data_IF_602291442130
#
_entry.id   IF_602291442130
#
_cell.length_a   1.000
_cell.length_b   1.000
_cell.length_c   1.000
_cell.angle_alpha   90.00
_cell.angle_beta   90.00
_cell.angle_gamma   90.00
#
_symmetry.space_group_name_H-M   'P 1'
#
loop_
_entity.id
_entity.type
_entity.pdbx_description
1 polymer ?
#
# COMPACT_ATOMS: atom_id res chain seq x y z
N UNK A 1 6.74 23.18 19.06
CA UNK A 1 5.48 23.52 18.03
C UNK A 1 4.60 22.45 18.60
N UNK A 2 3.55 22.43 19.03
CA UNK A 2 2.62 20.97 19.43
C UNK A 2 1.56 21.47 18.47
N UNK A 3 1.16 20.44 17.41
CA UNK A 3 0.21 20.35 17.03
C UNK A 3 -0.95 19.60 17.57
N UNK A 4 -2.17 19.64 17.84
CA UNK A 4 -3.25 19.39 18.57
C UNK A 4 -3.53 17.93 17.53
N UNK A 5 -3.11 17.25 18.24
CA UNK A 5 -3.86 15.49 17.93
C UNK A 5 -5.21 15.16 17.72
N UNK A 6 -6.07 16.04 17.88
CA UNK A 6 -7.45 15.47 18.09
C UNK A 6 -8.21 15.51 16.78
N UNK A 7 -7.86 15.84 15.98
CA UNK A 7 -8.42 15.92 14.41
C UNK A 7 -7.03 14.87 12.95
N UNK A 8 -6.73 13.75 13.91
CA UNK A 8 -6.22 13.31 12.84
C UNK A 8 -7.02 12.28 11.96
N UNK A 9 -7.58 12.29 10.93
CA UNK A 9 -8.42 11.42 10.37
C UNK A 9 -8.06 9.61 10.19
N UNK A 10 -9.35 9.16 10.76
CA UNK A 10 -9.19 7.87 11.08
C UNK A 10 -8.23 7.08 9.64
N UNK A 11 -7.11 6.40 10.27
CA UNK A 11 -6.41 5.04 9.75
C UNK A 11 -5.45 5.71 8.55
N UNK A 12 -4.55 6.79 8.76
CA UNK A 12 -3.52 6.96 7.30
C UNK A 12 -2.33 6.53 7.98
N UNK A 13 -2.15 5.04 7.56
CA UNK A 13 -1.41 3.93 7.77
C UNK A 13 0.33 4.50 7.12
N UNK A 14 0.26 5.77 5.94
CA UNK A 14 1.57 5.99 5.91
C UNK A 14 1.86 7.44 6.31
N UNK A 15 1.30 7.39 7.65
CA UNK A 15 1.92 8.48 8.77
C UNK A 15 2.60 8.60 9.93
N UNK A 16 3.70 8.61 10.20
CA UNK A 16 4.87 8.78 10.95
C UNK A 16 3.96 9.10 12.93
N UNK A 17 3.22 10.27 12.62
CA UNK A 17 1.94 10.09 13.35
C UNK A 17 0.78 9.07 14.17
N UNK A 18 0.49 8.23 13.00
CA UNK A 18 -0.30 7.03 13.55
C UNK A 18 0.96 6.33 14.60
N UNK A 19 1.49 5.71 13.75
CA UNK A 19 2.75 4.74 14.16
C UNK A 19 3.24 5.26 15.81
N UNK A 20 3.80 6.50 15.90
CA UNK A 20 4.12 6.94 16.63
C UNK A 20 3.11 6.59 18.04
N UNK A 21 1.83 7.16 17.70
CA UNK A 21 0.78 7.11 18.90
C UNK A 21 0.60 5.34 18.85
N UNK A 22 0.60 4.90 18.00
CA UNK A 22 0.44 3.31 18.36
C UNK A 22 1.33 2.40 19.14
N UNK A 23 2.69 2.86 19.21
CA UNK A 23 3.85 2.60 19.79
C UNK A 23 3.91 2.91 21.29
N UNK A 24 3.35 4.22 21.37
CA UNK A 24 3.12 4.81 22.80
C UNK A 24 2.30 3.82 23.66
N UNK A 25 1.19 3.95 22.95
CA UNK A 25 -0.31 2.44 23.75
C UNK A 25 0.16 0.79 23.66
N UNK A 26 1.16 0.44 22.51
CA UNK A 26 1.35 -1.07 22.63
C UNK A 26 3.34 -1.33 23.66
N UNK A 27 3.68 -0.14 24.27
CA UNK A 27 4.79 0.07 24.65
C UNK A 27 5.63 -1.50 25.43
N UNK A 28 4.59 -2.27 26.09
CA UNK A 28 5.15 -3.11 26.42
C UNK A 28 5.37 -4.65 25.42
N UNK A 29 4.98 -4.89 24.60
CA UNK A 29 4.72 -5.91 23.61
C UNK A 29 5.19 -5.65 22.45
N UNK A 30 5.65 -7.23 21.77
CA UNK A 30 6.44 -6.58 20.20
C UNK A 30 5.39 -7.36 19.42
N UNK A 31 5.07 -6.64 18.49
CA UNK A 31 3.75 -7.20 17.75
C UNK A 31 4.96 -7.81 15.84
N UNK A 32 4.12 -8.66 15.70
CA UNK A 32 4.93 -9.12 14.24
C UNK A 32 3.83 -9.73 13.35
N UNK A 33 3.51 -8.45 12.23
CA UNK A 33 2.62 -8.68 10.74
C UNK A 33 3.12 -10.03 10.39
N UNK A 34 2.46 -10.38 9.74
CA UNK A 34 2.79 -11.71 8.98
C UNK A 34 2.70 -12.84 9.28
N UNK A 35 4.47 -13.36 8.77
CA UNK A 35 4.59 -14.69 9.55
C UNK A 35 5.83 -14.28 10.61
N UNK A 36 6.04 -15.07 11.71
CA UNK A 36 7.18 -15.09 12.51
C UNK A 36 8.53 -15.16 11.59
N UNK A 37 9.72 -15.25 11.68
CA UNK A 37 10.81 -15.62 11.59
C UNK A 37 11.26 -17.05 11.42
N UNK A 38 10.36 -17.83 12.09
CA UNK A 38 10.39 -19.40 12.20
C UNK A 38 9.93 -19.89 10.84
N UNK A 39 8.59 -19.22 10.74
CA UNK A 39 8.07 -19.98 9.39
C UNK A 39 8.60 -19.39 7.84
N UNK A 40 9.89 -17.90 8.10
CA UNK A 40 9.72 -17.24 7.13
C UNK A 40 11.77 -17.79 6.89
N UNK A 41 12.55 -18.10 7.92
CA UNK A 41 13.52 -18.75 7.80
C UNK A 41 14.34 -19.97 6.71
N UNK A 42 13.49 -20.51 6.43
CA UNK A 42 13.72 -21.59 5.45
C UNK A 42 14.28 -20.52 4.09
N UNK A 43 13.17 -19.24 4.03
CA UNK A 43 13.59 -19.13 2.71
C UNK A 43 14.92 -17.69 2.40
N UNK A 44 14.56 -16.89 3.76
CA UNK A 44 15.15 -16.11 4.20
C UNK A 44 16.97 -16.80 4.23
N UNK A 45 17.37 -17.80 4.63
CA UNK A 45 18.38 -18.63 4.18
C UNK A 45 18.58 -19.54 2.68
N UNK A 46 17.79 -19.40 2.05
CA UNK A 46 18.01 -19.27 0.60
C UNK A 46 18.38 -18.57 0.11
N UNK A 47 18.10 -17.34 0.52
CA UNK A 47 18.42 -16.04 -0.15
C UNK A 47 19.02 -15.42 0.19
N UNK A 48 19.41 -14.99 1.44
CA UNK A 48 19.95 -14.11 2.10
C UNK A 48 21.22 -14.74 2.86
N UNK A 49 22.20 -14.94 2.27
CA UNK A 49 23.41 -15.02 3.33
C UNK A 49 23.74 -14.23 4.46
N UNK A 50 24.17 -14.95 5.72
CA UNK A 50 24.01 -14.42 7.29
C UNK A 50 25.31 -13.15 7.22
N UNK A 51 25.94 -13.62 6.26
CA UNK A 51 26.85 -12.17 6.18
C UNK A 51 26.59 -11.26 5.22
N UNK A 52 25.41 -11.05 4.50
CA UNK A 52 24.98 -10.14 3.63
C UNK A 52 24.87 -8.84 4.68
N UNK A 53 24.96 -7.45 4.10
CA UNK A 53 24.39 -6.18 4.80
C UNK A 53 22.80 -6.02 4.35
N UNK A 54 22.04 -6.41 5.45
CA UNK A 54 20.57 -6.00 5.41
C UNK A 54 19.93 -5.10 5.72
N UNK A 55 19.28 -4.65 5.27
CA UNK A 55 17.89 -3.31 5.23
C UNK A 55 16.89 -4.52 6.02
N UNK A 56 16.37 -3.58 7.32
CA UNK A 56 14.98 -3.93 7.54
C UNK A 56 14.29 -2.66 7.05
N UNK A 57 13.21 -2.57 6.27
CA UNK A 57 12.64 -1.31 6.26
C UNK A 57 10.97 -1.40 6.92
N UNK A 58 10.96 -0.52 7.63
CA UNK A 58 9.79 -0.61 8.75
C UNK A 58 9.78 -1.27 9.27
N UNK A 59 10.27 -1.46 10.31
CA UNK A 59 10.76 -2.68 10.86
C UNK A 59 10.44 -2.71 12.19
N UNK A 60 9.11 -1.54 12.51
CA UNK A 60 8.71 -1.68 14.04
C UNK A 60 8.91 -2.05 15.33
N UNK A 61 8.42 -2.42 15.97
CA UNK A 61 8.70 -3.51 17.32
C UNK A 61 8.61 -4.97 17.37
N UNK A 62 8.97 -5.40 15.78
CA UNK A 62 9.06 -7.04 15.14
C UNK A 62 10.60 -7.71 15.81
N UNK A 63 10.20 -8.98 16.23
CA UNK A 63 11.51 -9.63 17.06
C UNK A 63 12.44 -10.15 15.20
N UNK A 64 11.86 -9.89 13.91
CA UNK A 64 12.88 -11.12 13.05
C UNK A 64 14.12 -10.66 12.76
N UNK A 65 13.93 -8.97 13.48
CA UNK A 65 15.97 -9.13 12.98
C UNK A 65 16.48 -9.93 14.36
N UNK A 66 16.60 -9.72 15.60
CA UNK A 66 16.69 -10.50 16.82
C UNK A 66 16.65 -11.65 15.58
N UNK A 67 15.81 -12.12 15.96
CA UNK A 67 15.81 -13.67 15.34
C UNK A 67 16.89 -14.15 14.09
N UNK A 68 17.05 -13.23 13.75
CA UNK A 68 17.80 -13.13 12.44
C UNK A 68 19.44 -13.50 12.87
N UNK A 69 19.49 -12.13 13.78
CA UNK A 69 20.66 -12.07 14.83
C UNK A 69 21.37 -13.61 15.36
N UNK A 70 20.37 -14.22 16.36
CA UNK A 70 20.53 -15.55 16.67
C UNK A 70 20.44 -16.51 15.79
N UNK A 71 20.37 -16.24 14.15
CA UNK A 71 20.71 -17.50 13.17
C UNK A 71 21.85 -17.03 12.63
N UNK A 72 22.63 -15.99 13.09
CA UNK A 72 24.02 -15.39 12.77
C UNK A 72 24.33 -14.35 11.93
N UNK A 73 23.04 -14.20 11.71
CA UNK A 73 22.97 -12.43 10.49
C UNK A 73 24.13 -11.57 11.51
N UNK A 74 24.78 -10.79 10.60
CA UNK A 74 25.86 -9.93 11.14
C UNK A 74 25.84 -8.42 11.02
N UNK A 75 25.05 -8.15 9.86
CA UNK A 75 25.17 -6.69 9.94
C UNK A 75 23.38 -5.89 9.30
N UNK A 76 22.54 -6.01 10.28
CA UNK A 76 21.43 -5.43 9.91
C UNK A 76 20.87 -4.01 10.65
N UNK A 77 20.93 -3.21 9.47
CA UNK A 77 20.30 -1.91 9.66
C UNK A 77 18.88 -1.67 9.40
N UNK A 78 17.98 -1.47 10.63
CA UNK A 78 16.80 -1.51 10.65
C UNK A 78 16.32 0.09 10.51
N UNK A 79 15.15 0.46 9.88
CA UNK A 79 15.07 1.61 9.87
C UNK A 79 13.51 1.94 9.81
N UNK A 80 12.36 3.17 10.46
CA UNK A 80 11.29 3.04 10.38
C UNK A 80 11.10 4.49 10.57
N UNK A 81 10.05 5.17 10.45
CA UNK A 81 9.55 6.30 10.12
C UNK A 81 8.66 6.82 11.17
N UNK A 82 8.77 6.19 12.50
CA UNK A 82 8.27 5.95 13.89
C UNK A 82 9.60 6.42 14.60
N UNK A 83 9.70 7.56 15.35
CA UNK A 83 10.72 8.01 16.63
C UNK A 83 10.33 7.22 17.39
N UNK A 84 9.42 7.07 17.99
CA UNK A 84 8.97 5.96 18.68
C UNK A 84 9.77 4.45 19.21
N UNK A 85 9.08 3.76 17.79
CA UNK A 85 9.54 2.59 17.77
C UNK A 85 10.85 2.21 17.76
N UNK A 86 11.99 3.51 16.83
CA UNK A 86 13.44 3.30 16.87
C UNK A 86 13.93 3.50 18.21
N UNK A 87 13.53 4.32 18.89
CA UNK A 87 13.97 4.55 20.45
C UNK A 87 13.67 3.67 21.17
N UNK A 88 12.35 3.07 21.11
CA UNK A 88 12.33 1.57 22.02
C UNK A 88 13.83 0.75 21.54
N UNK A 89 12.98 0.36 20.28
CA UNK A 89 14.16 -0.79 19.57
C UNK A 89 15.95 -0.25 20.19
N UNK A 90 16.36 0.77 19.79
CA UNK A 90 17.22 1.08 20.41
C UNK A 90 17.67 0.77 21.43
N UNK A 91 17.40 0.91 22.57
CA UNK A 91 17.25 0.90 23.67
C UNK A 91 17.57 -0.53 24.19
N UNK A 92 16.42 -1.32 23.73
CA UNK A 92 15.97 -3.09 24.04
C UNK A 92 17.19 -3.47 23.62
N UNK A 93 17.70 -3.11 22.66
CA UNK A 93 19.13 -4.27 21.75
C UNK A 93 20.30 -3.31 21.60
N UNK A 94 20.46 -2.34 22.81
CA UNK A 94 21.89 -1.84 22.99
C UNK A 94 23.32 -2.44 22.65
N UNK A 95 22.71 -3.60 23.29
CA UNK A 95 24.02 -4.61 24.07
C UNK A 95 23.89 -5.70 22.26
N UNK A 96 23.29 -4.87 21.64
CA UNK A 96 22.88 -6.34 20.33
C UNK A 96 24.17 -5.67 19.07
N UNK A 97 25.05 -5.50 18.50
CA UNK A 97 25.92 -4.63 17.95
C UNK A 97 25.61 -4.97 16.02
N UNK A 98 24.98 -6.13 16.06
CA UNK A 98 24.85 -6.13 14.74
C UNK A 98 23.30 -5.79 14.07
N UNK A 99 22.81 -5.15 15.63
CA UNK A 99 21.42 -4.16 15.41
C UNK A 99 21.53 -3.29 15.07
N UNK A 100 21.04 -2.29 14.33
CA UNK A 100 20.69 -1.10 14.42
C UNK A 100 19.89 -0.61 13.42
N UNK A 101 19.40 0.81 14.82
CA UNK A 101 18.60 1.35 14.54
C UNK A 101 18.59 2.61 13.90
N UNK A 102 18.04 3.18 13.04
CA UNK A 102 17.48 4.57 12.83
C UNK A 102 16.25 5.23 12.02
N UNK A 103 16.16 6.43 12.45
CA UNK A 103 14.47 6.99 12.03
C UNK A 103 15.35 7.51 10.62
N UNK A 104 13.92 6.88 9.44
CA UNK A 104 14.01 6.85 8.05
C UNK A 104 12.55 6.90 7.65
N UNK A 105 12.51 7.84 6.84
CA UNK A 105 11.37 7.84 5.59
C UNK A 105 11.20 6.64 4.94
N UNK A 106 10.81 5.76 3.95
CA UNK A 106 11.33 4.49 3.40
C UNK A 106 11.34 5.24 1.57
N UNK A 107 10.54 6.71 1.50
CA UNK A 107 10.22 7.31 0.37
C UNK A 107 11.58 7.85 0.09
N UNK A 108 12.19 8.21 0.87
CA UNK A 108 13.82 9.04 0.77
C UNK A 108 14.74 8.40 2.09
N UNK A 109 15.79 7.37 1.12
CA UNK A 109 16.97 6.62 1.86
C UNK A 109 18.14 6.97 1.19
N UNK A 110 18.11 8.85 1.20
CA UNK A 110 19.21 9.41 0.09
C UNK A 110 20.68 9.34 1.39
N UNK A 111 20.32 9.38 2.56
CA UNK A 111 21.39 8.97 3.23
C UNK A 111 22.60 8.03 3.15
N UNK A 112 22.11 6.94 2.44
CA UNK A 112 22.84 5.72 1.96
C UNK A 112 23.18 5.99 0.59
N UNK A 113 24.43 5.75 0.05
CA UNK A 113 24.69 5.49 -1.14
C UNK A 113 24.14 4.59 -2.57
N UNK A 114 23.79 4.68 -3.74
CA UNK A 114 23.82 3.67 -4.20
C UNK A 114 24.51 2.46 -4.05
N UNK A 115 24.04 1.23 -4.35
CA UNK A 115 24.36 -0.03 -4.36
C UNK A 115 25.25 -0.79 -2.98
N UNK A 116 24.86 0.06 -1.90
CA UNK A 116 24.71 -0.20 -0.20
C UNK A 116 24.50 -1.41 0.36
N UNK A 117 23.76 -2.23 -0.25
CA UNK A 117 23.04 -3.04 0.57
C UNK A 117 22.70 -4.66 -0.21
N UNK A 118 23.33 -5.52 0.23
CA UNK A 118 23.04 -7.23 -0.56
C UNK A 118 21.81 -7.43 -0.29
N UNK A 119 21.05 -6.72 1.02
CA UNK A 119 19.43 -7.71 0.67
C UNK A 119 18.62 -6.40 1.24
N UNK A 120 17.30 -6.34 1.44
CA UNK A 120 16.52 -5.17 1.78
C UNK A 120 15.02 -6.21 1.83
N UNK A 121 14.62 -6.50 3.32
CA UNK A 121 13.35 -7.08 3.77
C UNK A 121 12.42 -5.76 4.10
N UNK A 122 11.29 -6.38 3.34
CA UNK A 122 9.82 -5.48 3.63
C UNK A 122 8.82 -6.14 4.08
N UNK A 123 8.34 -6.35 5.80
CA UNK A 123 7.50 -6.91 6.16
C UNK A 123 5.94 -6.08 6.48
N UNK A 124 5.29 -5.48 5.19
CA UNK A 124 4.86 -4.99 5.65
C UNK A 124 4.52 -3.24 5.50
N UNK A 125 5.51 -2.64 5.26
CA UNK A 125 5.85 -1.38 5.21
C UNK A 125 5.33 -0.94 3.64
N UNK A 126 4.98 -1.85 2.65
CA UNK A 126 4.90 -1.55 1.45
C UNK A 126 3.18 -1.63 1.39
N UNK A 127 2.97 -2.31 2.48
CA UNK A 127 1.20 -2.49 2.68
C UNK A 127 0.50 -1.24 3.53
N UNK A 128 1.26 -0.59 4.34
CA UNK A 128 0.97 0.48 4.71
C UNK A 128 1.24 1.32 3.90
N UNK A 129 1.99 1.75 3.38
CA UNK A 129 2.14 2.76 2.37
C UNK A 129 1.30 2.99 1.45
N UNK A 130 0.64 1.61 0.85
CA UNK A 130 -0.26 1.41 -0.06
C UNK A 130 -1.92 1.62 0.47
N UNK A 131 -1.86 1.69 2.11
CA UNK A 131 -3.39 2.30 2.50
C UNK A 131 -3.50 3.57 3.00
N UNK A 132 -1.97 4.41 2.28
CA UNK A 132 -2.22 5.71 2.68
C UNK A 132 -2.17 6.54 1.41
N UNK A 133 -2.37 7.92 1.64
CA UNK A 133 -2.67 8.99 1.13
C UNK A 133 -1.31 8.92 -0.18
N UNK A 134 -1.81 9.07 -1.62
CA UNK A 134 -0.94 8.59 -2.62
C UNK A 134 -0.60 7.90 -2.94
N UNK A 135 -1.00 6.61 -2.43
CA UNK A 135 -0.59 5.26 -2.08
C UNK A 135 0.42 5.15 -3.51
N UNK A 136 -0.10 5.01 -4.65
CA UNK A 136 0.68 4.79 -5.63
C UNK A 136 2.33 5.60 -6.18
N UNK A 137 2.12 6.78 -5.81
CA UNK A 137 3.33 7.48 -5.75
C UNK A 137 4.37 6.99 -4.38
N UNK A 138 3.85 6.95 -3.36
CA UNK A 138 4.26 6.99 -1.92
C UNK A 138 5.21 4.83 -2.23
N UNK A 139 4.62 4.36 -3.14
CA UNK A 139 5.11 2.78 -3.29
C UNK A 139 6.49 3.15 -4.71
N UNK A 140 5.49 3.74 -5.47
CA UNK A 140 6.84 4.36 -6.58
C UNK A 140 8.21 5.17 -6.28
N UNK A 141 8.24 6.18 -5.02
CA UNK A 141 9.23 6.09 -4.38
C UNK A 141 10.12 5.07 -3.02
N UNK A 142 9.61 4.86 -2.32
CA UNK A 142 10.05 3.23 -1.83
C UNK A 142 10.94 2.40 -2.93
N UNK A 143 9.78 1.69 -3.41
CA UNK A 143 10.51 0.89 -4.83
C UNK A 143 11.61 1.40 -5.73
N UNK A 144 12.18 2.91 -5.90
CA UNK A 144 12.90 3.46 -6.54
C UNK A 144 14.16 3.42 -5.43
N UNK A 145 13.83 3.71 -4.10
CA UNK A 145 15.29 3.69 -3.13
C UNK A 145 15.09 2.23 -2.95
N UNK A 146 14.90 1.61 -2.96
CA UNK A 146 14.82 0.03 -2.49
C UNK A 146 16.01 -0.82 -3.76
N UNK A 147 15.48 -0.21 -5.33
CA UNK A 147 16.01 -0.53 -6.29
C UNK A 147 17.36 0.08 -6.67
N UNK A 148 17.70 1.43 -6.03
CA UNK A 148 19.05 2.22 -6.17
C UNK A 148 19.60 1.30 -4.97
N UNK A 149 19.31 1.44 -3.94
CA UNK A 149 20.18 0.62 -2.85
C UNK A 149 20.50 -0.38 -2.67
N UNK A 150 19.84 -1.61 -3.69
CA UNK A 150 20.46 -3.17 -4.11
C UNK A 150 21.44 -2.83 -4.83
N UNK A 151 22.71 -3.96 -4.49
CA UNK A 151 23.73 -3.86 -5.38
C UNK A 151 23.35 -5.09 -6.65
N UNK A 152 23.76 -5.25 -7.78
CA UNK A 152 23.69 -6.00 -8.38
C UNK A 152 23.94 -7.38 -8.05
N UNK A 153 23.16 -8.27 -8.10
CA UNK A 153 22.90 -9.69 -7.57
C UNK A 153 22.24 -9.47 -6.17
N UNK A 154 21.77 -8.68 -5.87
CA UNK A 154 21.06 -7.94 -4.55
C UNK A 154 19.37 -8.41 -4.42
N UNK A 155 19.19 -8.85 -3.32
CA UNK A 155 17.96 -9.17 -2.72
C UNK A 155 16.94 -8.70 -2.16
N UNK A 156 15.82 -8.25 -3.39
CA UNK A 156 14.59 -7.73 -2.57
C UNK A 156 13.42 -8.81 -2.02
N UNK A 157 13.61 -8.52 -0.01
CA UNK A 157 12.23 -9.89 0.20
C UNK A 157 11.07 -9.25 0.68
N UNK A 158 9.96 -9.04 -0.07
CA UNK A 158 8.90 -8.42 -0.05
C UNK A 158 7.44 -9.31 0.91
N UNK A 159 7.24 -9.43 2.07
CA UNK A 159 5.91 -10.00 2.90
C UNK A 159 4.74 -9.17 2.64
N UNK A 160 3.79 -9.27 2.52
CA UNK A 160 2.96 -8.76 1.77
C UNK A 160 1.19 -9.37 2.30
N UNK A 161 0.34 -8.91 1.91
CA UNK A 161 -1.18 -9.64 1.57
C UNK A 161 -1.23 -9.80 0.28
N UNK A 162 -0.31 -8.54 -0.44
CA UNK A 162 -1.04 -7.98 -1.76
C UNK A 162 -0.86 -9.33 -2.63
N UNK A 163 -1.46 -9.96 -3.32
CA UNK A 163 -1.63 -11.06 -4.73
C UNK A 163 -0.50 -10.26 -5.61
N UNK A 164 -0.48 -11.35 -6.57
CA UNK A 164 0.28 -10.72 -7.96
C UNK A 164 -0.77 -9.84 -8.48
N UNK A 165 -1.85 -9.44 -8.83
CA UNK A 165 -2.71 -8.58 -9.29
C UNK A 165 -2.76 -7.19 -8.29
N UNK A 166 -2.34 -7.32 -7.17
CA UNK A 166 -1.98 -5.89 -6.42
C UNK A 166 -0.75 -5.52 -6.34
N UNK A 167 0.09 -6.57 -6.73
CA UNK A 167 1.52 -6.13 -6.15
C UNK A 167 2.14 -6.08 -7.72
N UNK A 168 2.34 -6.67 -8.62
CA UNK A 168 2.77 -6.73 -9.92
C UNK A 168 2.89 -5.66 -10.75
N UNK A 169 1.77 -4.57 -10.86
CA UNK A 169 1.72 -3.04 -11.29
C UNK A 169 2.45 -2.28 -10.60
N UNK A 170 3.29 -2.48 -9.62
CA UNK A 170 4.18 -1.43 -8.70
C UNK A 170 5.38 -2.49 -8.94
N UNK A 171 5.76 -3.76 -8.64
CA UNK A 171 6.97 -4.86 -8.94
C UNK A 171 7.12 -4.83 -10.42
N UNK A 172 7.06 -5.04 -11.20
CA UNK A 172 7.42 -5.63 -12.53
C UNK A 172 7.31 -4.23 -13.39
N UNK A 173 8.04 -3.53 -12.65
CA UNK A 173 8.45 -2.03 -13.75
C UNK A 173 10.10 -1.86 -14.37
N UNK A 174 10.10 -2.12 -15.02
CA UNK A 174 11.51 -2.28 -16.13
C UNK A 174 12.82 -1.27 -15.54
N UNK A 175 12.10 -0.46 -14.91
CA UNK A 175 13.38 0.07 -14.49
C UNK A 175 14.03 0.01 -13.40
N UNK A 176 13.77 -1.23 -12.77
CA UNK A 176 14.22 -1.74 -11.22
C UNK A 176 14.65 -2.89 -11.71
N UNK A 177 14.94 -3.43 -13.06
CA UNK A 177 15.79 -4.68 -13.35
C UNK A 177 15.97 -5.78 -12.48
N UNK A 178 15.04 -6.54 -11.92
CA UNK A 178 14.96 -7.79 -10.76
C UNK A 178 14.18 -8.88 -11.86
N UNK A 179 14.82 -9.85 -11.72
CA UNK A 179 13.64 -11.44 -11.62
C UNK A 179 12.86 -11.71 -9.88
N UNK A 180 11.15 -11.59 -10.10
CA UNK A 180 10.56 -11.81 -9.35
C UNK A 180 10.57 -13.60 -9.47
N UNK A 181 10.82 -14.13 -7.86
CA UNK A 181 9.72 -15.26 -7.88
C UNK A 181 8.84 -15.07 -6.61
N UNK A 182 7.35 -15.90 -6.62
CA UNK A 182 6.68 -16.07 -5.87
C UNK A 182 6.52 -16.95 -4.89
N UNK A 183 6.35 -16.60 -3.74
CA UNK A 183 6.19 -18.36 -2.96
C UNK A 183 4.53 -17.40 -1.72
N UNK A 184 3.80 -18.45 -1.59
CA UNK A 184 2.45 -17.96 -0.81
C UNK A 184 2.57 -19.10 0.38
N UNK A 185 2.22 -18.91 1.51
CA UNK A 185 2.20 -19.61 2.86
C UNK A 185 0.73 -19.02 3.69
N UNK A 186 0.14 -20.27 4.21
CA UNK A 186 -1.08 -20.04 4.70
C UNK A 186 -0.73 -19.08 6.09
N UNK A 187 -1.61 -18.23 6.54
CA UNK A 187 -1.49 -17.58 8.29
C UNK A 187 -0.94 -18.62 9.22
N UNK A 188 -0.17 -17.88 10.02
CA UNK A 188 0.03 -18.82 11.27
C UNK A 188 -1.24 -19.32 11.97
N UNK A 189 -1.31 -20.36 12.64
CA UNK A 189 -2.26 -20.69 12.79
C UNK A 189 -3.03 -21.76 12.29
N UNK A 190 -3.13 -21.80 10.58
CA UNK A 190 -3.83 -22.26 9.84
C UNK A 190 -4.32 -23.66 10.02
N UNK A 191 -5.48 -24.30 9.94
CA UNK A 191 -5.68 -25.33 9.74
C UNK A 191 -6.75 -26.02 8.29
N UNK A 192 -5.64 -26.70 7.49
CA UNK A 192 -6.58 -27.50 6.43
C UNK A 192 -7.60 -28.19 6.61
N UNK A 193 -9.05 -28.12 6.39
CA UNK A 193 -10.25 -28.45 6.31
C UNK A 193 -9.43 -30.10 5.53
N UNK A 194 -9.69 -31.22 6.51
CA UNK A 194 -9.67 -32.26 6.45
C UNK A 194 -8.55 -33.11 5.44
N UNK A 195 -8.54 -34.61 5.56
CA UNK A 195 -7.42 -34.81 5.18
C UNK A 195 -6.83 -35.19 3.62
N UNK A 196 -6.65 -33.61 3.34
CA UNK A 196 -6.38 -33.02 1.92
C UNK A 196 -5.19 -33.35 1.69
N UNK A 197 -4.35 -34.08 0.91
CA UNK A 197 -3.08 -34.91 1.16
C UNK A 197 -2.26 -33.94 -0.33
N UNK A 198 -2.46 -32.41 -0.51
CA UNK A 198 -1.60 -31.08 -0.58
C UNK A 198 -0.61 -31.72 -0.42
N UNK A 199 0.35 -32.27 -1.28
CA UNK A 199 2.00 -32.56 -1.53
C UNK A 199 2.46 -31.08 -1.60
N UNK A 200 2.09 -30.41 -2.09
CA UNK A 200 2.74 -28.84 -2.36
C UNK A 200 3.50 -28.41 -1.60
N UNK A 201 4.76 -28.59 -1.71
CA UNK A 201 5.65 -27.58 -0.60
C UNK A 201 5.57 -26.20 -0.45
N UNK A 202 5.23 -25.32 0.36
CA UNK A 202 6.07 -24.25 0.31
C UNK A 202 6.77 -23.88 0.24
N UNK A 203 7.68 -24.69 0.27
CA UNK A 203 9.12 -24.50 -0.15
C UNK A 203 9.54 -24.49 -1.40
N UNK A 204 8.31 -24.49 -2.08
CA UNK A 204 8.60 -24.73 -3.81
C UNK A 204 7.59 -23.02 -4.33
N UNK A 205 8.51 -22.33 -5.43
CA UNK A 205 7.90 -21.04 -5.72
C UNK A 205 6.42 -21.82 -7.04
N UNK A 206 5.75 -20.13 -6.29
CA UNK A 206 4.46 -20.36 -6.95
C UNK A 206 4.35 -20.11 -8.51
N UNK A 207 4.33 -20.86 -9.34
CA UNK A 207 4.73 -20.29 -11.13
C UNK A 207 3.73 -19.30 -11.41
N UNK A 208 4.16 -18.20 -11.79
CA UNK A 208 3.32 -17.24 -12.60
C UNK A 208 3.55 -17.70 -13.96
N UNK A 209 2.12 -16.67 -14.58
CA UNK A 209 2.17 -16.64 -16.13
C UNK A 209 2.41 -15.49 -17.03
N UNK A 210 2.66 -15.40 -17.52
CA UNK A 210 3.45 -14.28 -18.48
C UNK A 210 3.34 -12.76 -17.84
N UNK A 211 2.21 -12.67 -17.85
CA UNK A 211 1.81 -11.30 -17.50
C UNK A 211 1.92 -11.04 -15.79
N UNK A 212 3.09 -12.02 -14.82
CA UNK A 212 3.20 -11.87 -13.68
C UNK A 212 2.03 -12.39 -12.90
N UNK A 213 0.63 -13.02 -13.49
CA UNK A 213 -0.50 -13.20 -12.22
C UNK A 213 -0.10 -14.66 -11.97
N UNK A 214 -1.08 -15.07 -11.05
CA UNK A 214 -1.36 -16.48 -10.62
C UNK A 214 -2.35 -17.29 -11.64
N UNK A 215 -1.87 -18.59 -12.27
CA UNK A 215 -2.71 -18.73 -13.24
C UNK A 215 -3.90 -19.31 -12.43
N UNK A 216 -5.09 -19.66 -13.40
CA UNK A 216 -6.41 -19.77 -13.34
C UNK A 216 -6.62 -21.17 -12.30
N UNK A 217 -6.01 -21.59 -12.61
CA UNK A 217 -5.88 -23.19 -11.83
C UNK A 217 -5.46 -23.04 -9.96
N UNK A 218 -4.49 -21.72 -10.18
CA UNK A 218 -4.36 -21.81 -8.58
C UNK A 218 -4.88 -21.15 -7.88
N UNK A 219 -5.41 -22.46 -6.97
CA UNK A 219 -6.38 -22.38 -5.99
C UNK A 219 -5.15 -22.58 -4.24
N UNK A 220 -5.39 -21.02 -3.37
CA UNK A 220 -5.14 -20.68 -2.28
C UNK A 220 -5.99 -21.49 -1.36
N UNK A 221 -5.21 -22.48 -0.30
CA UNK A 221 -5.05 -22.78 0.70
C UNK A 221 -6.06 -22.48 1.73
N UNK A 222 -5.23 -21.34 2.24
CA UNK A 222 -5.74 -19.99 2.58
C UNK A 222 -5.93 -18.60 1.96
N UNK A 223 -7.01 -18.24 1.97
CA UNK A 223 -7.80 -17.34 1.41
C UNK A 223 -7.34 -15.72 1.77
N UNK A 224 -6.44 -15.94 3.43
CA UNK A 224 -5.83 -14.54 3.71
C UNK A 224 -4.49 -15.06 3.83
N UNK A 225 -4.09 -16.04 2.37
CA UNK A 225 -2.09 -16.47 3.26
C UNK A 225 -1.56 -15.56 2.56
N UNK A 226 -0.21 -15.23 3.45
CA UNK A 226 1.02 -14.81 2.89
C UNK A 226 1.69 -14.55 1.62
N UNK A 227 1.83 -13.65 1.13
CA UNK A 227 2.71 -13.83 -0.08
C UNK A 227 3.99 -12.89 0.18
N UNK A 228 4.96 -13.85 -0.25
CA UNK A 228 6.21 -13.65 -0.40
C UNK A 228 7.27 -13.17 -1.70
N UNK A 229 7.15 -12.07 -2.26
CA UNK A 229 8.24 -12.05 -3.42
C UNK A 229 9.96 -11.99 -3.05
N UNK A 230 10.11 -12.45 -3.77
CA UNK A 230 12.11 -12.15 -3.95
C UNK A 230 12.56 -11.86 -5.30
N UNK A 231 12.96 -10.40 -5.54
CA UNK A 231 13.18 -10.15 -6.51
C UNK A 231 14.28 -9.55 -6.72
N UNK A 232 15.42 -10.32 -7.08
CA UNK A 232 16.71 -10.49 -7.27
C UNK A 232 17.00 -9.45 -8.48
N UNK A 233 17.57 -8.50 -8.16
CA UNK A 233 18.18 -7.15 -9.04
C UNK A 233 19.45 -7.91 -9.91
N UNK A 234 19.43 -7.92 -11.58
CA UNK A 234 20.32 -8.12 -12.14
C UNK A 234 21.24 -6.98 -12.61
N UNK A 235 22.29 -7.13 -13.01
CA UNK A 235 23.39 -5.79 -13.74
C UNK A 235 22.79 -5.58 -15.40
N UNK A 236 22.64 -4.35 -15.17
CA UNK A 236 22.26 -4.00 -17.28
C UNK A 236 23.38 -4.31 -18.20
N UNK A 237 24.47 -5.45 -17.77
CA UNK A 237 25.44 -6.06 -18.35
C UNK A 237 24.64 -7.61 -18.41
N UNK A 238 23.74 -8.38 -18.06
CA UNK A 238 23.30 -9.27 -17.76
C UNK A 238 21.56 -9.21 -18.13
N UNK A 239 21.40 -8.43 -19.32
CA UNK A 239 20.29 -8.62 -19.69
C UNK A 239 19.68 -9.59 -20.65
N UNK A 240 18.54 -10.33 -20.06
CA UNK A 240 18.33 -11.91 -20.96
C UNK A 240 17.41 -11.68 -21.99
N UNK A 241 17.63 -12.03 -22.80
CA UNK A 241 17.04 -11.41 -24.30
C UNK A 241 15.54 -12.26 -23.83
N UNK A 242 14.39 -11.94 -23.95
CA UNK A 242 13.12 -11.75 -23.44
C UNK A 242 12.35 -13.40 -24.44
N UNK A 243 13.12 -14.10 -24.90
CA UNK A 243 12.90 -15.47 -25.54
C UNK A 243 13.72 -16.73 -24.52
N UNK A 244 14.61 -16.31 -24.03
CA UNK A 244 15.27 -17.27 -23.14
C UNK A 244 14.74 -17.93 -21.85
N UNK A 245 13.54 -17.39 -20.94
CA UNK A 245 13.05 -17.93 -20.24
C UNK A 245 12.54 -19.19 -19.97
N UNK A 246 11.38 -19.35 -21.14
CA UNK A 246 10.52 -19.95 -21.53
C UNK A 246 10.85 -20.78 -21.96
N UNK A 247 12.30 -21.09 -22.93
CA UNK A 247 12.39 -22.36 -23.40
C UNK A 247 13.36 -23.84 -22.22
N UNK A 248 13.49 -22.57 -21.19
CA UNK A 248 14.03 -23.92 -20.07
C UNK A 248 13.52 -24.32 -19.24
N UNK A 249 12.06 -23.78 -19.30
CA UNK A 249 10.87 -24.58 -18.92
C UNK A 249 10.13 -25.46 -19.36
N UNK A 250 9.83 -25.62 -20.67
CA UNK A 250 9.21 -25.84 -21.85
C UNK A 250 10.25 -27.31 -22.03
N UNK A 251 11.24 -27.79 -21.84
CA UNK A 251 12.10 -28.38 -21.68
C UNK A 251 11.92 -29.48 -21.12
N UNK A 252 11.78 -29.37 -19.88
CA UNK A 252 11.44 -30.43 -18.46
C UNK A 252 10.15 -30.03 -18.67
N UNK A 253 8.83 -29.83 -19.15
CA UNK A 253 7.46 -30.04 -19.24
C UNK A 253 7.38 -31.14 -19.90
N UNK A 254 8.35 -31.41 -21.21
CA UNK A 254 8.13 -32.36 -22.55
C UNK A 254 8.71 -33.25 -21.81
N UNK A 255 10.03 -33.35 -21.31
CA UNK A 255 10.68 -34.75 -20.33
C UNK A 255 9.87 -35.04 -19.27
N UNK A 256 8.96 -34.31 -18.40
CA UNK A 256 8.19 -35.20 -18.05
C UNK A 256 7.20 -35.91 -18.28
N UNK A 257 6.28 -35.42 -19.58
CA UNK A 257 5.32 -35.99 -20.24
C UNK A 257 5.88 -37.56 -21.00
N UNK A 258 6.95 -37.22 -21.85
CA UNK A 258 7.39 -38.48 -22.56
C UNK A 258 7.53 -39.46 -21.69
N UNK A 259 8.10 -39.40 -20.31
CA UNK A 259 8.04 -40.27 -19.65
C UNK A 259 7.28 -41.02 -18.58
N UNK A 260 5.83 -40.57 -18.74
CA UNK A 260 4.52 -41.12 -18.37
C UNK A 260 4.00 -42.29 -19.97
N UNK A 261 4.19 -41.38 -20.72
CA UNK A 261 3.63 -42.45 -22.14
C UNK A 261 4.24 -43.36 -22.56
N UNK A 262 5.02 -43.58 -21.46
CA UNK A 262 6.09 -45.73 -21.65
C UNK A 262 5.40 -46.19 -20.72
N UNK A 263 4.82 -46.25 -19.73
CA UNK A 263 4.38 -47.17 -18.83
C UNK A 263 2.76 -46.87 -18.27
N UNK A 264 1.61 -47.76 -19.47
CA UNK A 264 0.22 -48.07 -19.46
C UNK A 264 0.03 -48.95 -20.12
N UNK A 265 0.01 -50.46 -20.12
CA UNK A 265 -0.50 -51.77 -20.92
C UNK A 265 -1.96 -51.88 -20.62
N UNK A 266 -3.66 -51.46 -20.58
CA UNK A 266 -4.64 -51.66 -20.34
C UNK A 266 -5.72 -51.28 -21.54
N UNK A 267 -6.00 -52.49 -22.27
CA UNK A 267 -6.81 -52.22 -23.41
C UNK A 267 -8.36 -52.84 -22.89
N UNK A 268 -9.39 -51.80 -22.11
CA UNK A 268 -9.86 -52.45 -21.24
C UNK A 268 -11.29 -51.18 -20.97
N UNK A 269 -10.95 -50.54 -20.50
CA UNK A 269 -11.65 -49.16 -19.59
C UNK A 269 -12.19 -48.01 -20.18
N UNK A 270 -12.36 -48.19 -21.94
CA UNK A 270 -11.84 -47.32 -22.58
C UNK A 270 -13.42 -46.85 -23.37
N UNK A 271 -14.15 -47.79 -22.98
CA UNK A 271 -15.92 -47.31 -23.28
C UNK A 271 -16.73 -46.47 -22.39
N UNK A 272 -16.77 -46.82 -21.13
CA UNK A 272 -17.36 -46.32 -20.14
C UNK A 272 -16.94 -44.75 -19.60
N UNK A 273 -15.70 -44.80 -19.96
CA UNK A 273 -15.26 -43.24 -19.42
C UNK A 273 -15.14 -42.10 -21.02
N UNK A 274 -15.77 -42.65 -22.12
CA UNK A 274 -15.37 -41.78 -23.21
C UNK A 274 -17.07 -41.13 -23.21
N UNK A 275 -18.11 -41.41 -22.27
CA UNK A 275 -19.16 -41.00 -21.90
C UNK A 275 -19.23 -39.65 -21.06
N UNK A 276 -18.78 -40.17 -20.11
CA UNK A 276 -18.08 -39.03 -18.93
C UNK A 276 -17.45 -37.60 -19.42
N UNK A 277 -16.02 -37.77 -20.14
CA UNK A 277 -15.51 -36.82 -20.79
C UNK A 277 -16.05 -36.02 -21.62
N UNK A 278 -17.17 -37.37 -22.47
CA UNK A 278 -18.28 -35.72 -23.21
C UNK A 278 -19.39 -35.26 -22.77
N UNK A 279 -19.55 -35.36 -21.34
CA UNK A 279 -20.68 -34.46 -20.88
C UNK A 279 -19.42 -33.06 -20.20
N UNK A 280 -18.38 -34.03 -19.39
CA UNK A 280 -17.36 -32.90 -18.49
C UNK A 280 -17.01 -32.19 -19.51
N UNK A 281 -16.66 -32.46 -21.59
CA UNK A 281 -16.08 -31.51 -22.37
C UNK A 281 -17.17 -29.89 -22.43
N UNK A 282 -18.49 -30.51 -22.91
CA UNK A 282 -20.01 -29.70 -22.96
C UNK A 282 -19.86 -28.66 -21.79
N UNK A 283 -20.08 -29.12 -20.78
CA UNK A 283 -19.35 -28.14 -19.42
C UNK A 283 -18.45 -27.23 -19.65
N UNK A 284 -17.39 -27.88 -19.42
CA UNK A 284 -16.58 -27.07 -19.99
C UNK A 284 -16.69 -26.16 -20.88
N UNK A 285 -16.96 -26.52 -22.04
CA UNK A 285 -17.29 -25.76 -23.32
C UNK A 285 -18.52 -24.30 -23.56
N UNK A 286 -19.47 -24.87 -22.49
CA UNK A 286 -20.42 -23.99 -22.21
C UNK A 286 -19.88 -23.18 -20.83
N UNK A 287 -19.22 -23.43 -20.00
CA UNK A 287 -18.44 -22.29 -19.28
C UNK A 287 -17.22 -21.22 -20.31
N UNK A 288 -17.06 -21.50 -20.93
CA UNK A 288 -15.64 -21.32 -21.68
C UNK A 288 -16.34 -19.79 -22.56
N UNK A 289 -18.50 -20.43 -22.79
CA UNK A 289 -18.70 -19.43 -23.83
C UNK A 289 -19.51 -18.67 -22.59
N UNK A 290 -19.98 -18.70 -21.39
CA UNK A 290 -20.16 -18.15 -20.64
C UNK A 290 -19.41 -16.58 -19.91
N UNK A 291 -17.62 -17.80 -19.66
CA UNK A 291 -17.15 -16.51 -19.74
C UNK A 291 -16.78 -15.93 -20.69
N UNK A 292 -16.37 -15.76 -21.77
CA UNK A 292 -16.27 -15.10 -23.13
C UNK A 292 -17.43 -13.92 -23.33
N UNK A 293 -18.57 -13.94 -22.50
CA UNK A 293 -19.98 -13.45 -22.76
C UNK A 293 -19.95 -12.45 -21.15
N UNK A 294 -19.38 -13.00 -20.30
CA UNK A 294 -19.22 -12.22 -18.94
C UNK A 294 -17.87 -11.13 -19.11
N UNK A 295 -16.82 -11.66 -19.86
CA UNK A 295 -15.43 -10.48 -20.27
C UNK A 295 -16.00 -9.67 -21.53
N UNK A 296 -16.86 -10.10 -22.25
CA UNK A 296 -17.51 -8.95 -22.89
C UNK A 296 -17.97 -7.87 -22.45
N UNK A 297 -19.14 -8.34 -21.19
CA UNK A 297 -20.12 -7.58 -20.84
C UNK A 297 -19.12 -6.34 -19.76
N UNK A 298 -18.00 -7.22 -19.62
CA UNK A 298 -17.38 -6.30 -18.44
C UNK A 298 -16.49 -5.22 -18.85
N UNK A 299 -16.00 -5.41 -20.49
CA UNK A 299 -15.70 -4.67 -21.27
C UNK A 299 -16.47 -3.46 -21.51
N UNK A 300 -17.70 -3.87 -22.17
CA UNK A 300 -18.72 -2.55 -22.08
C UNK A 300 -19.22 -2.04 -20.97
N UNK A 301 -19.27 -2.26 -19.79
CA UNK A 301 -19.50 -1.82 -18.60
C UNK A 301 -17.86 -0.56 -18.65
N UNK A 302 -16.83 -1.42 -19.00
CA UNK A 302 -15.66 -0.27 -18.86
C UNK A 302 -15.80 0.92 -19.92
N UNK A 303 -16.63 0.46 -20.91
CA UNK A 303 -16.96 1.57 -22.10
C UNK A 303 -16.23 1.24 -23.15
N UNK A 304 -15.63 -0.31 -23.68
CA UNK A 304 -14.70 -0.53 -24.37
C UNK A 304 -16.15 -1.51 -25.28
N UNK A 305 -15.70 -1.69 -26.79
CA UNK A 305 -16.17 -2.26 -27.35
C UNK A 305 -17.91 -2.51 -27.54
N UNK A 306 -18.00 -1.49 -27.49
CA UNK A 306 -19.79 -0.83 -27.41
C UNK A 306 -19.84 -0.98 -29.00
N UNK A 307 -19.58 -1.39 -29.92
CA UNK A 307 -19.56 -1.04 -31.61
C UNK A 307 -20.23 -2.01 -31.71
N UNK A 308 -21.54 -1.63 -32.35
CA UNK A 308 -22.95 -2.30 -32.70
C UNK A 308 -23.68 -2.99 -32.00
N UNK A 309 -23.57 -2.47 -30.54
CA UNK A 309 -24.67 -2.54 -29.65
C UNK A 309 -25.59 -1.62 -30.13
N UNK A 310 -27.07 -1.64 -29.94
CA UNK A 310 -28.18 -0.97 -30.32
C UNK A 310 -28.30 0.07 -29.40
N UNK A 311 -29.47 1.20 -29.30
CA UNK A 311 -29.41 2.17 -28.44
C UNK A 311 -30.33 2.24 -27.61
N UNK A 312 -30.80 0.81 -27.49
CA UNK A 312 -31.63 0.57 -25.90
C UNK A 312 -30.50 -0.50 -25.06
N UNK A 313 -29.82 -1.42 -25.81
CA UNK A 313 -28.60 -1.79 -24.68
C UNK A 313 -27.83 -0.95 -24.51
N UNK A 314 -27.52 0.42 -24.87
CA UNK A 314 -26.85 1.39 -24.52
C UNK A 314 -27.24 1.84 -23.35
N UNK A 315 -28.06 2.49 -23.48
CA UNK A 315 -29.50 2.96 -22.59
C UNK A 315 -29.83 1.86 -21.08
N UNK A 316 -30.04 0.37 -21.41
CA UNK A 316 -29.81 -0.11 -20.72
C UNK A 316 -28.37 -0.28 -19.41
N UNK A 317 -27.19 -0.27 -20.55
CA UNK A 317 -26.01 -0.55 -19.60
C UNK A 317 -25.88 0.80 -19.03
N UNK A 318 -26.70 2.40 -19.36
CA UNK A 318 -25.84 3.39 -18.50
C UNK A 318 -27.01 3.56 -17.27
N UNK A 319 -28.17 3.01 -17.53
CA UNK A 319 -29.19 2.80 -16.26
C UNK A 319 -28.36 1.49 -14.84
N UNK A 320 -27.81 0.47 -15.85
CA UNK A 320 -27.33 -0.10 -14.67
C UNK A 320 -25.81 0.61 -13.63
N UNK A 321 -24.91 1.23 -14.93
CA UNK A 321 -23.96 2.02 -13.95
C UNK A 321 -24.53 3.09 -13.10
N UNK A 322 -25.52 3.57 -13.54
CA UNK A 322 -26.30 4.78 -12.88
C UNK A 322 -26.93 4.06 -11.33
N UNK A 323 -27.51 2.91 -11.36
CA UNK A 323 -28.30 2.61 -10.48
C UNK A 323 -26.54 1.77 -9.54
N UNK A 324 -25.56 1.17 -9.96
CA UNK A 324 -24.68 0.53 -9.32
C UNK A 324 -23.93 2.13 -8.68
N UNK A 325 -23.60 3.24 -9.21
CA UNK A 325 -23.37 4.29 -8.68
C UNK A 325 -23.76 5.09 -7.71
N UNK A 326 -25.55 5.15 -7.83
CA UNK A 326 -26.61 5.48 -6.44
C UNK A 326 -26.19 4.80 -5.72
N UNK A 327 -25.77 3.47 -5.79
CA UNK A 327 -25.61 2.36 -4.48
C UNK A 327 -24.36 2.93 -4.01
N UNK A 328 -23.45 2.43 -4.21
CA UNK A 328 -21.86 3.12 -4.09
C UNK A 328 -22.06 4.33 -3.14
N UNK A 329 -23.04 5.70 -3.84
CA UNK A 329 -22.74 6.72 -2.92
C UNK A 329 -23.61 6.58 -1.85
N UNK A 330 -24.75 6.07 -1.55
CA UNK A 330 -26.06 5.71 -0.59
C UNK A 330 -24.85 4.88 0.06
N UNK A 331 -24.08 3.51 -0.23
CA UNK A 331 -23.29 3.12 0.97
C UNK A 331 -22.44 4.25 1.65
N UNK A 332 -21.48 5.07 0.89
CA UNK A 332 -20.89 5.60 1.12
C UNK A 332 -21.38 6.76 2.63
N UNK A 333 -22.48 7.31 2.10
CA UNK A 333 -23.25 8.13 2.98
C UNK A 333 -23.73 7.87 4.33
N UNK A 334 -23.82 6.26 4.26
CA UNK A 334 -24.51 5.84 5.45
C UNK A 334 -23.13 5.50 6.09
N UNK A 335 -22.12 4.84 5.92
CA UNK A 335 -20.52 4.96 6.56
C UNK A 335 -19.88 5.99 7.19
N UNK A 336 -20.35 6.87 6.27
CA UNK A 336 -19.47 8.41 6.79
C UNK A 336 -20.87 8.90 8.01
N UNK A 337 -22.17 8.70 8.21
CA UNK A 337 -23.01 8.86 8.90
C UNK A 337 -22.60 7.82 10.13
N UNK A 338 -22.43 6.39 10.15
CA UNK A 338 -22.24 6.02 11.04
C UNK A 338 -20.80 6.05 11.63
N UNK A 339 -19.68 6.75 10.95
CA UNK A 339 -18.24 7.26 11.36
C UNK A 339 -18.37 8.92 12.55
N UNK A 340 -19.80 9.37 11.63
CA UNK A 340 -19.66 10.65 12.58
C UNK A 340 -20.42 10.16 13.77
N UNK A 341 -21.37 9.57 14.10
CA UNK A 341 -21.91 9.14 15.34
C UNK A 341 -21.23 8.70 16.13
N UNK A 342 -19.90 7.70 15.98
CA UNK A 342 -19.40 6.87 16.64
C UNK A 342 -18.14 8.48 17.25
N UNK A 343 -17.82 8.84 16.26
CA UNK A 343 -17.07 10.11 16.53
C UNK A 343 -17.54 11.20 17.96
N UNK A 344 -19.06 11.26 17.07
CA UNK A 344 -19.86 11.89 18.43
C UNK A 344 -19.88 11.67 19.90
N UNK A 345 -20.18 9.73 20.09
CA UNK A 345 -20.27 9.42 21.33
C UNK A 345 -18.34 9.32 21.94
N UNK A 346 -17.51 8.96 21.29
CA UNK A 346 -16.53 9.34 21.67
C UNK A 346 -15.81 10.56 21.97
N UNK A 347 -16.71 11.27 21.62
CA UNK A 347 -16.36 12.81 22.37
C UNK A 347 -17.11 13.36 23.54
N UNK A 348 -18.13 12.57 23.60
CA UNK A 348 -19.06 12.54 24.77
C UNK A 348 -18.58 11.77 25.92
N UNK A 349 -17.71 10.79 25.65
CA UNK A 349 -17.36 9.87 26.30
C UNK A 349 -15.77 10.70 27.22
N UNK A 350 -14.84 11.03 25.89
CA UNK A 350 -13.45 12.22 26.51
C UNK A 350 -13.74 12.86 27.17
N UNK A 351 -15.00 13.68 27.30
CA UNK A 351 -15.29 14.94 28.06
C UNK A 351 -15.86 14.62 29.58
N UNK A 352 -16.46 13.67 29.68
CA UNK A 352 -17.33 13.19 31.48
C UNK A 352 -15.73 12.78 31.80
N UNK A 353 -14.61 11.82 31.33
CA UNK A 353 -13.67 11.25 31.36
C UNK A 353 -12.69 12.57 31.63
N UNK A 354 -12.15 13.95 30.99
CA UNK A 354 -11.85 15.09 31.25
C UNK A 354 -12.70 15.37 32.40
N UNK A 355 -13.71 15.80 32.96
CA UNK A 355 -14.14 16.20 34.21
C UNK A 355 -14.36 15.48 35.40
N UNK A 356 -14.22 14.19 35.21
CA UNK A 356 -13.81 13.66 35.88
C UNK A 356 -12.28 13.30 36.85
N UNK A 357 -11.62 13.55 35.79
CA UNK A 357 -10.04 13.71 35.96
C UNK A 357 -9.59 15.24 36.61
N UNK A 358 -10.45 16.40 36.16
CA UNK A 358 -10.75 17.74 37.09
C UNK A 358 -10.67 17.23 38.03
N UNK A 359 -11.97 17.13 38.56
CA UNK A 359 -12.31 16.74 39.68
C UNK A 359 -11.32 16.46 40.91
N UNK A 360 -10.77 15.20 40.22
CA UNK A 360 -9.62 14.64 41.78
C UNK A 360 -8.54 15.18 40.85
N UNK A 361 -8.05 16.11 40.04
CA UNK A 361 -7.35 16.93 40.36
C UNK A 361 -7.20 17.69 41.26
N UNK A 362 -8.61 18.36 41.14
CA UNK A 362 -9.05 19.18 42.50
C UNK A 362 -9.05 18.88 44.19
N UNK A 363 -9.52 17.65 44.24
CA UNK A 363 -9.42 17.10 45.12
C UNK A 363 -7.85 16.12 45.58
N UNK A 364 -7.06 15.85 44.93
CA UNK A 364 -5.72 16.02 45.83
C UNK A 364 -5.25 17.36 45.43
N UNK A 365 -5.43 18.16 45.06
CA UNK A 365 -4.73 19.65 45.20
C UNK A 365 -5.34 20.24 47.18
N UNK A 366 -6.41 19.76 46.99
CA UNK A 366 -7.13 19.76 48.55
C UNK A 366 -6.33 19.10 49.54
N UNK A 367 -5.46 18.19 49.34
CA UNK A 367 -4.95 17.64 50.23
C UNK A 367 -3.30 18.17 50.84
N UNK A 368 -2.82 19.09 49.61
CA UNK A 368 -1.29 19.18 49.96
C UNK A 368 -1.68 20.89 50.77
N UNK A 369 -0.34 21.22 51.60
CA UNK A 369 -0.98 22.79 51.99
C UNK A 369 -0.38 23.46 51.34
N UNK A 370 -0.60 24.66 50.64
CA UNK A 370 -0.37 25.77 50.03
C UNK A 370 0.88 25.87 50.04
N UNK A 371 1.67 25.54 49.43
CA UNK A 371 2.83 26.58 49.91
C UNK A 371 3.27 27.71 48.78
N UNK A 372 3.63 28.75 49.79
CA UNK A 372 3.80 30.21 49.11
C UNK A 372 4.51 30.21 48.18
N UNK A 373 4.69 29.60 47.00
CA UNK A 373 5.58 30.33 45.41
C UNK A 373 4.64 30.18 44.68
N UNK A 374 5.06 31.13 43.61
CA UNK A 374 4.13 31.64 42.78
C UNK A 374 4.34 30.48 41.27
N UNK A 375 3.96 29.31 41.67
CA UNK A 375 3.72 28.28 40.85
C UNK A 375 3.27 28.95 38.92
N UNK A 376 4.14 28.95 38.31
CA UNK A 376 3.82 29.91 37.21
C UNK A 376 2.64 28.76 36.03
N UNK A 377 2.33 29.72 35.74
CA UNK A 377 0.68 28.99 35.07
C UNK A 377 0.86 28.94 33.77
N UNK A 378 1.08 27.61 32.76
CA UNK A 378 1.10 27.46 31.77
C UNK A 378 -0.39 26.99 30.75
N UNK A 379 -1.24 26.87 31.67
CA UNK A 379 -1.84 26.56 30.81
C UNK A 379 -3.37 27.56 31.13
N UNK A 380 -3.84 28.73 30.77
CA UNK A 380 -4.93 29.09 30.15
C UNK A 380 -5.69 28.73 29.17
N UNK A 381 -6.92 27.50 29.39
CA UNK A 381 -7.56 27.12 28.59
C UNK A 381 -8.75 27.90 28.55
N UNK A 382 -9.12 28.61 27.48
CA UNK A 382 -10.28 29.35 27.09
C UNK A 382 -11.45 28.47 26.37
N UNK A 383 -12.81 29.15 27.59
CA UNK A 383 -13.82 28.15 26.93
C UNK A 383 -14.23 28.09 25.81
N UNK A 384 -14.16 27.82 24.48
CA UNK A 384 -14.97 27.80 23.16
C UNK A 384 -16.45 27.36 23.37
N UNK A 385 -17.26 28.58 23.54
CA UNK A 385 -18.45 28.86 23.28
C UNK A 385 -19.50 28.03 22.23
N UNK A 386 -20.12 27.23 22.29
CA UNK A 386 -20.70 26.64 20.89
C UNK A 386 -21.77 27.72 20.28
N UNK A 387 -21.43 28.20 19.83
CA UNK A 387 -22.77 29.40 19.05
C UNK A 387 -23.15 28.36 18.24
N UNK A 388 -24.03 27.48 18.63
CA UNK A 388 -25.35 26.78 17.65
C UNK A 388 -26.65 27.79 17.34
N UNK A 389 -26.35 28.55 16.12
CA UNK A 389 -27.38 29.65 16.14
C UNK A 389 -28.08 28.69 14.48
N UNK A 390 -29.61 28.33 14.95
CA UNK A 390 -30.20 27.59 13.91
C UNK A 390 -30.90 28.41 12.97
N UNK A 391 -30.57 28.61 12.02
CA UNK A 391 -31.01 29.71 10.97
C UNK A 391 -32.27 29.03 9.81
N UNK A 392 -33.51 28.99 10.32
CA UNK A 392 -34.71 28.78 9.62
C UNK A 392 -34.94 30.46 8.70
N UNK A 393 -34.86 30.05 7.37
CA UNK A 393 -35.29 31.22 6.56
C UNK A 393 -36.76 30.96 6.01
N UNK A 394 -37.82 31.60 6.35
CA UNK A 394 -38.60 31.56 5.55
C UNK A 394 -39.08 33.45 5.34
N UNK A 395 -39.37 33.82 3.61
CA UNK A 395 -39.43 35.16 3.26
C UNK A 395 -40.40 35.93 4.06
N UNK A 396 -39.61 37.12 3.99
CA UNK A 396 -40.05 38.16 3.08
C UNK A 396 -39.51 39.85 3.40
N UNK A 397 -39.98 40.44 2.49
CA UNK A 397 -38.77 42.10 2.47
C UNK A 397 -40.42 43.11 1.78
N UNK A 398 -40.14 44.35 2.15
CA UNK A 398 -38.60 45.43 2.49
C UNK A 398 -38.56 45.93 3.65
N UNK A 399 -38.44 47.08 3.91
CA UNK A 399 -37.93 48.32 3.07
C UNK A 399 -36.75 49.00 3.97
N UNK A 400 -36.72 50.48 2.87
CA UNK A 400 -35.97 51.79 3.58
C UNK A 400 -35.13 51.78 4.21
N UNK A 401 -33.42 51.88 3.48
CA UNK A 401 -32.72 53.67 3.52
C UNK A 401 -32.36 53.78 5.09
N UNK A 402 -30.89 53.42 5.29
CA UNK A 402 -29.99 54.61 6.11
C UNK A 402 -28.70 54.45 5.77
N UNK A 403 -28.06 55.80 5.44
CA UNK A 403 -26.48 55.84 5.50
C UNK A 403 -25.59 56.43 6.72
N UNK A 404 -24.36 56.07 7.12
CA UNK A 404 -23.55 56.81 7.36
C UNK A 404 -21.98 55.92 7.35
N UNK A 405 -21.16 57.04 7.49
CA UNK A 405 -19.66 56.72 7.02
C UNK A 405 -18.77 55.25 7.41
N UNK A 406 -17.74 55.11 6.69
CA UNK A 406 -16.81 54.29 6.98
C UNK A 406 -15.50 54.87 8.34
N UNK A 407 -15.19 53.73 9.03
CA UNK A 407 -13.33 54.12 9.47
C UNK A 407 -13.08 52.50 9.88
N UNK A 408 -12.01 52.43 8.71
CA UNK A 408 -10.98 51.00 8.98
C UNK A 408 -11.22 50.21 10.05
N UNK A 409 -11.15 49.01 9.88
CA UNK A 409 -10.55 47.98 10.83
C UNK A 409 -10.34 46.46 10.03
N UNK A 410 -9.01 46.22 10.00
CA UNK A 410 -8.78 44.90 9.53
C UNK A 410 -9.25 43.48 8.63
N UNK A 411 -8.62 42.94 7.99
CA UNK A 411 -8.49 41.27 7.80
C UNK A 411 -10.20 41.04 7.51
N UNK A 412 -10.25 40.32 5.78
CA UNK A 412 -9.74 38.81 6.15
C UNK A 412 -9.75 38.28 5.17
N UNK A 413 -9.02 37.37 4.90
CA UNK A 413 -8.40 36.07 3.52
C UNK A 413 -9.98 35.35 2.56
N UNK A 414 -9.75 36.08 2.00
CA UNK A 414 -10.97 35.27 0.95
C UNK A 414 -10.49 34.16 -0.02
N UNK A 415 -10.62 33.03 0.07
CA UNK A 415 -10.38 31.66 -0.56
C UNK A 415 -11.48 31.46 -1.51
N UNK A 416 -10.95 32.09 -2.85
CA UNK A 416 -11.37 31.74 -4.14
C UNK A 416 -11.70 30.32 -4.37
N UNK A 417 -12.91 29.20 -4.39
CA UNK A 417 -12.84 27.54 -4.99
C UNK A 417 -12.66 28.33 -6.34
N UNK A 418 -11.83 28.13 -7.27
CA UNK A 418 -12.21 28.20 -8.78
C UNK A 418 -12.21 26.93 -9.24
N UNK A 419 -12.55 25.97 -10.01
CA UNK A 419 -12.97 25.39 -11.05
C UNK A 419 -12.76 26.06 -12.67
N UNK A 420 -12.08 25.01 -13.10
CA UNK A 420 -11.32 25.35 -14.80
C UNK A 420 -12.47 25.38 -15.40
N UNK A 421 -12.84 26.50 -15.99
CA UNK A 421 -14.02 26.55 -17.46
C UNK A 421 -13.41 27.35 -18.67
N UNK A 422 -13.52 26.93 -19.66
CA UNK A 422 -12.38 27.74 -20.77
C UNK A 422 -13.06 28.95 -21.04
N UNK A 423 -11.95 29.84 -21.93
CA UNK A 423 -12.69 30.48 -22.62
C UNK A 423 -10.89 31.03 -23.53
N UNK A 424 -10.31 30.49 -24.65
CA UNK A 424 -9.25 30.73 -25.53
C UNK A 424 -9.67 32.34 -25.68
N UNK A 425 -9.76 33.11 -25.93
CA UNK A 425 -9.64 34.66 -27.27
C UNK A 425 -7.80 35.26 -27.26
N UNK A 426 -8.13 34.97 -28.86
CA UNK A 426 -7.08 35.28 -29.41
C UNK A 426 -6.62 36.89 -29.58
N UNK A 427 -5.51 37.25 -29.58
CA UNK A 427 -4.94 38.42 -30.49
C UNK A 427 -3.86 37.83 -31.64
N UNK A 428 -3.63 38.57 -32.14
CA UNK A 428 -2.95 38.67 -33.44
C UNK A 428 -1.61 39.17 -33.56
N UNK A 429 -0.81 39.33 -34.69
CA UNK A 429 0.43 39.04 -34.22
C UNK A 429 1.36 40.41 -34.81
N UNK A 430 2.28 40.58 -34.06
CA UNK A 430 3.76 41.85 -34.73
C UNK A 430 4.78 40.94 -35.31
N UNK A 431 5.35 41.46 -36.32
CA UNK A 431 6.17 41.65 -37.23
C UNK A 431 7.59 40.76 -37.32
N UNK A 432 8.08 39.78 -38.14
CA UNK A 432 9.25 39.98 -38.17
C UNK A 432 10.24 40.86 -38.37
N UNK A 433 11.29 40.62 -38.18
CA UNK A 433 12.52 41.20 -38.54
C UNK A 433 13.53 40.31 -38.73
N UNK A 434 14.12 39.84 -40.25
CA UNK A 434 15.21 39.13 -40.64
C UNK A 434 16.25 39.46 -40.58
N UNK A 435 17.39 38.66 -39.66
CA UNK A 435 19.02 38.65 -39.74
C UNK A 435 19.52 37.49 -40.10
N UNK A 436 19.98 36.81 -41.70
CA UNK A 436 20.23 35.81 -41.84
C UNK A 436 22.30 35.89 -41.46
N UNK A 437 23.15 34.78 -41.13
CA UNK A 437 23.73 34.10 -41.05
C UNK A 437 24.73 34.60 -42.20
N UNK A 438 25.95 35.13 -42.02
CA UNK A 438 26.80 34.99 -42.90
C UNK A 438 28.38 35.44 -42.05
N UNK A 439 29.40 35.00 -42.08
CA UNK A 439 30.63 35.68 -41.32
C UNK A 439 32.02 35.73 -42.58
N UNK A 440 33.31 36.46 -42.54
CA UNK A 440 34.19 36.05 -42.54
C UNK A 440 35.39 37.04 -42.03
N UNK A 441 36.54 36.50 -41.57
CA UNK A 441 38.06 37.22 -42.01
C UNK A 441 38.43 37.66 -40.75
N UNK A 442 39.59 37.52 -39.93
CA UNK A 442 40.24 37.90 -39.84
C UNK A 442 41.36 39.12 -40.52
N UNK A 443 42.08 40.11 -39.69
CA UNK A 443 43.21 40.81 -39.71
C UNK A 443 43.78 42.07 -40.05
N UNK A 444 44.57 42.44 -39.59
CA UNK A 444 44.86 43.88 -40.07
C UNK A 444 45.86 43.74 -41.58
N UNK A 445 45.69 45.20 -42.05
CA UNK A 445 46.58 46.08 -42.13
C UNK A 445 46.09 46.91 -42.71
#
# INVERSE_FOLDING_TARGET
MFRDVSSCNTYNYGDALYWDARYVQEADGAFDWYQRYSSLRPFVRNYIPPSSRVLMVGCGNALMSEDMVKDGYEDIINIDISSVAIEMMRRKYEYIPQLKYMQMDVRDMSYFQDEYFDSVIDKGTLDSLMCGTDAPISASRMLGEVSRLLKPGGIYMLITYGDPSARMPHLNRPAYNWIIKLYNLPRPDFKRPGDCSSTKSYLEPVPLTENGLLPADFVLEDPDSHFIYFLSKFSSANVPLPTLATQRCMKKTLSRYNKCSQSSSEVAVVEYKAAEVKQDCKEADNLKDEIAKLQMKQLQLLGKDLKGMSLKELQHLEQQLNEGLLSVKEKKEQLLMEQLEQSRVQEQRAMLENETLRRQVEELRGFFPSTDRPVQSYLECYPVERKSSVISHSIHSPDVTCNYTIEKGDSDTTLYLGLPSDYHKRKKPERESQSNDSGSQLQML
#
